data_IF_248818976343
#
_entry.id   IF_248818976343
#
_cell.length_a   1.000
_cell.length_b   1.000
_cell.length_c   1.000
_cell.angle_alpha   90.00
_cell.angle_beta   90.00
_cell.angle_gamma   90.00
#
_symmetry.space_group_name_H-M   'P 1'
#
loop_
_entity.id
_entity.type
_entity.pdbx_description
1 polymer ?
#
# COMPACT_ATOMS: atom_id res chain seq x y z
N UNK A 1 0.55 -3.40 10.41
CA UNK A 1 2.27 -3.78 9.21
C UNK A 1 0.93 -4.12 8.16
N UNK A 2 1.19 -3.59 7.05
CA UNK A 2 0.29 -4.18 5.22
C UNK A 2 1.51 -4.38 4.41
N UNK A 3 1.06 -4.72 3.27
CA UNK A 3 2.08 -4.99 2.24
C UNK A 3 1.25 -4.31 1.09
N UNK A 4 2.32 -3.75 0.65
CA UNK A 4 2.38 -3.13 -0.71
C UNK A 4 2.37 -4.28 -2.06
N UNK A 5 1.91 -3.82 -3.15
CA UNK A 5 1.68 -4.97 -3.96
C UNK A 5 1.40 -4.61 -5.57
N UNK A 6 2.07 -4.65 -6.58
CA UNK A 6 2.35 -3.48 -7.75
C UNK A 6 2.31 -2.49 -8.33
N UNK A 7 3.06 -1.96 -7.09
CA UNK A 7 3.44 -0.93 -6.68
C UNK A 7 5.01 -0.49 -8.71
N UNK A 8 4.85 1.02 -8.29
CA UNK A 8 5.47 0.96 -9.92
C UNK A 8 6.99 0.38 -9.68
N UNK A 9 7.62 0.34 -8.70
CA UNK A 9 8.87 0.10 -8.30
C UNK A 9 8.79 -2.00 -8.13
N UNK A 10 7.89 -2.38 -8.76
CA UNK A 10 7.70 -3.93 -8.68
C UNK A 10 8.14 -4.55 -7.36
N UNK A 11 8.52 -4.00 -6.28
CA UNK A 11 8.84 -4.32 -4.75
C UNK A 11 7.92 -4.36 -4.22
N UNK A 12 7.42 -5.94 -3.67
CA UNK A 12 6.35 -5.38 -2.55
C UNK A 12 7.14 -5.65 -1.09
N UNK A 13 6.78 -4.30 -0.48
CA UNK A 13 7.44 -4.05 1.04
C UNK A 13 6.24 -3.75 1.74
N UNK A 14 7.40 -4.72 3.03
CA UNK A 14 6.26 -4.39 4.35
C UNK A 14 5.83 -2.86 4.95
N UNK A 15 5.27 -2.13 4.78
CA UNK A 15 4.93 -0.94 5.37
C UNK A 15 4.42 -0.99 6.81
N UNK A 16 5.09 -0.32 7.85
CA UNK A 16 4.40 0.37 8.91
C UNK A 16 4.04 1.41 8.82
N UNK A 17 2.21 0.96 8.56
CA UNK A 17 1.24 1.99 8.47
C UNK A 17 0.07 1.59 9.67
N UNK A 18 -0.15 2.71 10.53
CA UNK A 18 -1.09 2.83 11.80
C UNK A 18 -2.75 3.33 11.23
N UNK A 19 -3.13 1.79 12.35
CA UNK A 19 -4.46 1.62 11.93
C UNK A 19 -5.65 2.17 10.95
N UNK A 20 -5.86 1.58 10.18
CA UNK A 20 -7.33 1.53 10.10
C UNK A 20 -7.46 0.20 8.62
N UNK A 21 -7.28 -0.82 8.79
CA UNK A 21 -7.62 -1.66 7.83
C UNK A 21 -8.40 -2.01 7.66
N UNK A 22 -8.96 -0.91 6.32
CA UNK A 22 -10.09 -0.93 5.46
C UNK A 22 -10.14 0.57 4.54
N UNK A 23 -9.27 1.63 5.03
CA UNK A 23 -9.22 3.24 4.43
C UNK A 23 -7.93 2.80 3.28
N UNK A 24 -8.50 3.43 1.97
CA UNK A 24 -7.35 3.43 0.80
C UNK A 24 -6.40 3.79 1.51
N UNK A 25 -4.96 3.45 1.47
CA UNK A 25 -3.37 3.82 1.31
C UNK A 25 -2.90 4.61 0.57
N UNK A 26 -2.59 6.19 1.06
CA UNK A 26 -2.36 7.20 0.41
C UNK A 26 -0.95 7.17 0.42
N UNK A 27 0.45 6.91 0.29
CA UNK A 27 1.44 7.21 -0.01
C UNK A 27 1.73 8.42 -0.67
N UNK A 28 2.70 9.33 0.05
CA UNK A 28 3.59 10.12 -0.48
C UNK A 28 5.26 9.85 -0.52
N UNK A 29 4.61 9.84 -2.58
CA UNK A 29 6.22 9.70 -2.89
C UNK A 29 6.70 10.72 -3.88
N UNK A 30 7.76 11.34 -3.67
CA UNK A 30 8.55 12.93 -4.22
C UNK A 30 7.29 13.56 -4.26
N UNK A 31 6.90 14.13 -5.48
CA UNK A 31 5.47 14.99 -6.28
C UNK A 31 4.81 14.52 -6.21
N UNK A 32 4.24 13.48 -5.61
CA UNK A 32 2.62 12.58 -6.12
C UNK A 32 2.59 11.80 -4.47
N UNK A 33 0.86 11.55 -4.80
CA UNK A 33 0.34 11.02 -3.98
C UNK A 33 0.22 9.49 -4.71
N UNK A 34 0.68 8.26 -4.00
CA UNK A 34 0.45 7.04 -4.85
C UNK A 34 -0.92 6.22 -3.97
N UNK A 35 -1.50 5.65 -4.47
CA UNK A 35 -2.84 5.07 -4.07
C UNK A 35 -2.91 3.76 -3.92
N UNK A 36 -2.79 2.87 -2.93
CA UNK A 36 -3.06 1.49 -2.61
C UNK A 36 -4.77 1.41 -2.35
N UNK A 37 -5.33 0.35 -2.46
CA UNK A 37 -6.68 0.52 -2.35
C UNK A 37 -6.65 -2.07 -1.79
N UNK A 38 -7.28 -1.77 -0.76
CA UNK A 38 -7.33 -3.50 -0.23
C UNK A 38 -7.96 -4.20 -0.72
N UNK A 39 -7.23 -5.13 -1.42
CA UNK A 39 -7.63 -6.14 -2.26
C UNK A 39 -8.69 -7.14 -2.11
N UNK A 40 -8.57 -7.58 -0.18
CA UNK A 40 -9.37 -8.63 0.56
C UNK A 40 -8.65 -9.52 0.91
N UNK A 41 -7.05 -9.43 0.36
CA UNK A 41 -6.84 -10.49 0.61
C UNK A 41 -5.38 -10.35 2.09
N UNK A 42 -5.07 -10.99 2.67
CA UNK A 42 -4.21 -11.36 3.78
C UNK A 42 -2.83 -12.46 3.29
N UNK A 43 -1.75 -12.17 3.06
CA UNK A 43 -0.28 -12.61 3.25
C UNK A 43 -0.17 -12.72 4.67
N UNK A 44 0.34 -13.98 4.58
CA UNK A 44 1.01 -14.58 5.71
C UNK A 44 2.71 -14.16 5.55
N UNK A 45 3.04 -13.10 6.76
CA UNK A 45 4.47 -12.54 6.93
C UNK A 45 4.90 -13.55 8.61
N UNK A 46 5.30 -14.92 8.79
CA UNK A 46 6.09 -15.23 9.73
C UNK A 46 5.22 -15.42 10.63
N UNK A 47 3.65 -16.22 10.54
CA UNK A 47 2.63 -16.92 10.97
C UNK A 47 1.85 -15.35 11.49
N UNK A 48 2.39 -14.27 11.35
CA UNK A 48 1.08 -12.95 11.04
C UNK A 48 0.43 -12.28 9.87
N UNK A 49 -0.82 -12.38 9.93
CA UNK A 49 -1.77 -11.92 9.12
C UNK A 49 -1.77 -10.59 8.48
N UNK A 50 -1.19 -10.05 7.26
CA UNK A 50 -1.32 -8.84 7.25
C UNK A 50 -1.80 -8.59 6.05
N UNK A 51 -2.51 -7.41 5.49
CA UNK A 51 -3.40 -7.01 4.68
C UNK A 51 -2.63 -6.62 3.76
N UNK A 52 -2.96 -7.27 2.25
CA UNK A 52 -2.70 -6.94 1.02
C UNK A 52 -3.24 -5.46 0.16
N UNK A 53 -2.44 -4.72 -0.21
CA UNK A 53 -2.84 -3.77 -0.92
C UNK A 53 -2.33 -3.46 -2.09
N UNK A 54 -3.12 -3.08 -3.34
CA UNK A 54 -2.60 -3.05 -4.17
C UNK A 54 -2.60 -1.88 -4.42
N UNK A 55 -1.65 -1.38 -5.68
CA UNK A 55 -1.55 -0.27 -6.30
C UNK A 55 -2.42 0.34 -7.22
N UNK A 56 -3.09 1.33 -7.22
CA UNK A 56 -4.05 1.72 -8.06
C UNK A 56 -4.11 2.41 -9.40
N UNK A 57 -3.41 3.64 -8.80
CA UNK A 57 -3.07 5.28 -9.46
C UNK A 57 -1.87 5.81 -8.93
N UNK A 58 -1.17 6.79 -9.39
CA UNK A 58 -0.44 7.88 -9.01
C UNK A 58 -0.80 9.32 -8.93
N UNK A 59 -1.45 9.88 -8.40
CA UNK A 59 -2.05 11.55 -8.35
C UNK A 59 -0.21 12.31 -8.51
N UNK A 60 -0.49 13.38 -9.09
CA UNK A 60 1.00 14.26 -9.50
C UNK A 60 0.09 15.23 -8.69
N UNK A 61 1.04 15.95 -7.37
CA UNK A 61 1.00 17.36 -6.96
C UNK A 61 1.37 17.97 -8.01
N UNK A 62 0.14 18.83 -8.39
CA UNK A 62 0.42 19.87 -9.45
C UNK A 62 1.17 21.32 -8.66
N UNK A 63 2.40 21.69 -9.26
CA UNK A 63 2.86 22.69 -8.61
C UNK A 63 2.77 24.34 -8.59
#
# INVERSE_FOLDING_TARGET
>A
MVILVDGPEGNALPQHMRDDAGDPIRLLRGNGYERFEFYGEYADLGGQQVPVYRWCYRTRIAE
#
